data_IF_318551321689
#
_entry.id   IF_318551321689
#
_cell.length_a   1.000
_cell.length_b   1.000
_cell.length_c   1.000
_cell.angle_alpha   90.00
_cell.angle_beta   90.00
_cell.angle_gamma   90.00
#
_symmetry.space_group_name_H-M   'P 1'
#
loop_
_entity.id
_entity.type
_entity.pdbx_description
1 polymer ?
#
# COMPACT_ATOMS: atom_id res chain seq x y z
N UNK A 1 -1.92 17.57 -6.04
CA UNK A 1 -3.65 16.35 -6.27
C UNK A 1 -2.77 15.28 -5.73
N UNK A 2 -3.39 14.89 -5.03
CA UNK A 2 -2.70 13.32 -4.57
C UNK A 2 -3.64 12.56 -5.62
N UNK A 3 -2.55 11.89 -6.60
CA UNK A 3 -3.07 10.90 -7.66
C UNK A 3 -4.13 9.94 -7.12
N UNK A 4 -4.99 9.01 -7.73
CA UNK A 4 -5.68 7.99 -7.42
C UNK A 4 -5.16 7.57 -6.40
N UNK A 5 -6.01 6.96 -5.50
CA UNK A 5 -5.63 6.40 -3.93
C UNK A 5 -6.18 5.51 -3.50
N UNK A 6 -5.92 3.88 -3.52
CA UNK A 6 -6.48 2.99 -3.00
C UNK A 6 -7.32 2.76 -1.37
N UNK A 7 -8.40 2.70 -0.74
CA UNK A 7 -9.22 3.38 -0.02
C UNK A 7 -8.33 1.58 0.24
N UNK A 8 -8.56 1.76 2.20
CA UNK A 8 -8.06 0.43 2.61
C UNK A 8 -9.13 -0.84 2.49
N UNK A 9 -10.13 -0.44 2.48
CA UNK A 9 -11.39 -1.42 2.41
C UNK A 9 -11.35 -1.90 0.69
N UNK A 10 -11.10 -1.19 -0.25
CA UNK A 10 -10.81 -1.30 -1.34
C UNK A 10 -10.28 -2.36 -1.84
N UNK A 11 -8.81 -2.05 -1.28
CA UNK A 11 -7.67 -2.94 -0.96
C UNK A 11 -8.26 -4.85 -0.93
N UNK A 12 -9.03 -4.80 0.39
CA UNK A 12 -9.07 -6.32 0.61
C UNK A 12 -10.27 -6.80 -0.81
N UNK A 13 -10.76 -6.12 -1.19
CA UNK A 13 -11.56 -6.63 -2.23
C UNK A 13 -10.62 -7.02 -3.13
N UNK A 14 -9.98 -6.18 -3.83
CA UNK A 14 -8.91 -5.99 -4.98
C UNK A 14 -7.79 -7.59 -4.69
N UNK A 15 -7.36 -7.80 -3.46
CA UNK A 15 -6.56 -8.72 -3.31
C UNK A 15 -7.58 -10.10 -3.37
N UNK A 16 -9.03 -10.23 -2.79
CA UNK A 16 -9.60 -11.27 -3.15
C UNK A 16 -10.04 -11.88 -4.29
N UNK A 17 -9.90 -10.38 -5.46
CA UNK A 17 -9.79 -10.79 -6.37
C UNK A 17 -8.47 -11.03 -7.70
N UNK A 18 -7.57 -11.10 -6.53
CA UNK A 18 -6.20 -11.88 -7.30
C UNK A 18 -5.86 -10.30 -8.14
N UNK A 19 -6.47 -9.40 -8.16
CA UNK A 19 -6.08 -7.88 -9.27
C UNK A 19 -4.47 -7.32 -8.58
N UNK A 20 -4.35 -7.56 -7.17
CA UNK A 20 -3.07 -6.45 -6.96
C UNK A 20 -1.90 -7.90 -7.17
N UNK A 21 -1.12 -7.16 -8.27
CA UNK A 21 0.06 -7.32 -8.69
C UNK A 21 1.47 -7.61 -7.75
N UNK A 22 1.72 -6.47 -7.32
CA UNK A 22 3.07 -6.25 -6.52
C UNK A 22 2.20 -5.07 -5.12
N UNK A 23 2.83 -5.59 -4.14
CA UNK A 23 2.77 -4.61 -2.97
C UNK A 23 4.31 -4.02 -2.64
N UNK A 24 4.46 -2.83 -2.53
CA UNK A 24 5.59 -2.07 -2.22
C UNK A 24 5.59 -1.25 -1.21
N UNK A 25 6.20 -1.65 -0.21
CA UNK A 25 6.28 -0.66 1.11
C UNK A 25 7.92 0.62 0.92
N UNK A 26 7.57 1.56 1.17
CA UNK A 26 8.43 2.37 1.13
C UNK A 26 8.49 3.84 1.73
N UNK A 27 9.51 4.41 2.34
CA UNK A 27 9.61 5.17 3.16
C UNK A 27 8.55 6.36 2.29
N UNK A 28 7.90 7.99 3.49
CA UNK A 28 7.17 8.80 3.26
C UNK A 28 8.39 9.50 2.96
N UNK A 29 7.98 10.26 1.70
CA UNK A 29 8.43 11.68 1.24
C UNK A 29 8.76 13.14 2.21
N UNK A 30 9.62 13.14 2.31
CA UNK A 30 9.60 14.04 3.73
C UNK A 30 9.64 13.92 5.17
N UNK A 31 9.29 12.24 5.78
CA UNK A 31 9.36 11.66 6.92
C UNK A 31 9.74 10.15 6.35
N UNK A 32 11.28 10.30 7.09
CA UNK A 32 11.75 9.27 6.81
C UNK A 32 11.65 8.35 8.13
N UNK A 33 10.63 8.57 9.06
CA UNK A 33 10.41 7.56 9.86
C UNK A 33 9.44 6.96 9.84
N UNK A 34 8.57 7.13 8.70
CA UNK A 34 7.07 6.77 7.91
C UNK A 34 7.23 5.91 6.76
N UNK A 35 6.22 4.62 6.87
CA UNK A 35 6.07 3.32 6.24
C UNK A 35 4.76 4.24 5.39
N UNK A 36 4.65 4.24 4.09
CA UNK A 36 3.88 3.72 3.16
C UNK A 36 3.53 2.58 2.43
N UNK A 37 2.35 2.28 2.20
CA UNK A 37 1.86 1.07 1.11
C UNK A 37 1.14 1.30 -0.31
N UNK A 38 1.97 0.74 -1.59
CA UNK A 38 1.61 1.51 -2.50
C UNK A 38 1.39 0.18 -3.44
N UNK A 39 0.29 0.30 -4.09
CA UNK A 39 0.18 -1.28 -4.84
C UNK A 39 -0.21 -1.04 -6.32
N UNK A 40 0.30 -2.27 -7.17
CA UNK A 40 0.40 -2.16 -8.95
C UNK A 40 -0.91 -3.26 -9.06
N UNK A 41 -1.90 -2.56 -9.56
CA UNK A 41 -3.20 -3.61 -10.03
C UNK A 41 -3.22 -3.62 -11.59
N UNK A 42 -2.19 -3.17 -12.35
CA UNK A 42 -1.99 -2.74 -14.13
C UNK A 42 -0.57 -3.84 -14.32
N UNK A 43 -0.58 -3.97 -15.22
CA UNK A 43 0.77 -4.64 -15.93
C UNK A 43 2.25 -4.22 -15.56
N UNK A 44 3.54 -4.24 -15.58
CA UNK A 44 4.53 -4.52 -15.16
C UNK A 44 4.85 -2.52 -15.17
N UNK A 45 4.41 -1.79 -16.33
CA UNK A 45 4.55 -0.41 -15.85
C UNK A 45 3.43 0.14 -15.47
N UNK A 46 2.41 -0.31 -15.19
CA UNK A 46 1.68 -0.18 -14.17
C UNK A 46 2.02 0.87 -13.32
N UNK A 47 1.77 2.09 -13.03
CA UNK A 47 1.84 3.41 -11.59
C UNK A 47 1.87 2.55 -10.52
N UNK A 48 1.97 2.11 -9.50
CA UNK A 48 2.58 2.65 -7.99
C UNK A 48 1.22 3.05 -7.36
N UNK A 49 0.09 2.66 -6.51
CA UNK A 49 -0.82 3.19 -6.38
C UNK A 49 -0.76 3.23 -5.04
N UNK A 50 -0.71 3.98 -4.44
CA UNK A 50 -0.82 4.39 -2.90
C UNK A 50 -2.26 4.01 -2.12
N UNK A 51 -1.58 3.80 -1.16
CA UNK A 51 -3.31 2.76 -0.24
C UNK A 51 -3.03 4.16 1.27
N UNK A 52 -4.49 4.54 1.58
CA UNK A 52 -5.24 5.56 1.90
C UNK A 52 -6.27 4.99 2.98
N UNK A 53 -6.10 5.75 4.04
CA UNK A 53 -7.77 5.54 4.64
C UNK A 53 -8.68 6.21 4.81
N UNK A 54 -9.77 5.98 5.90
CA UNK A 54 -11.05 6.88 5.63
C UNK A 54 -10.42 8.76 6.41
N UNK A 55 -9.19 8.42 7.44
CA UNK A 55 -8.92 9.61 7.93
C UNK A 55 -7.39 10.31 7.37
N UNK A 56 -6.63 9.56 6.75
CA UNK A 56 -5.67 9.71 6.14
C UNK A 56 -5.07 9.71 4.70
N UNK A 57 -5.03 10.72 3.90
CA UNK A 57 -5.13 11.29 2.37
C UNK A 57 -3.83 10.15 2.09
N UNK A 58 -3.03 9.40 2.75
CA UNK A 58 -1.82 8.74 2.81
C UNK A 58 -1.98 7.68 3.69
N UNK A 59 -2.08 6.53 3.76
CA UNK A 59 -1.75 5.82 5.51
C UNK A 59 -0.35 5.29 5.04
N UNK A 60 -0.63 6.04 6.93
CA UNK A 60 1.45 5.90 7.02
C UNK A 60 1.04 4.98 8.13
N UNK A 61 2.51 4.41 8.56
CA UNK A 61 2.96 3.50 9.56
C UNK A 61 4.39 3.84 10.45
N UNK A 62 4.56 3.82 11.47
CA UNK A 62 5.46 4.32 12.12
C UNK A 62 6.49 2.87 12.16
N UNK A 63 6.46 1.76 11.70
CA UNK A 63 7.08 0.70 11.90
C UNK A 63 6.64 -0.26 10.73
N UNK A 64 7.41 -1.23 9.61
CA UNK A 64 7.18 -2.02 9.29
C UNK A 64 6.71 -3.52 9.39
N UNK A 65 6.78 -3.62 11.11
CA UNK A 65 5.47 -4.37 11.41
C UNK A 65 4.60 -3.96 11.55
N UNK A 66 3.92 -2.46 11.74
CA UNK A 66 2.34 -2.59 11.34
C UNK A 66 2.10 -2.90 10.29
N UNK A 67 2.91 -2.00 8.90
CA UNK A 67 2.34 -2.33 7.73
C UNK A 67 2.56 -4.03 7.32
N UNK A 68 3.32 -4.86 8.11
CA UNK A 68 3.14 -6.00 7.97
C UNK A 68 1.82 -6.88 8.38
N UNK A 69 1.40 -6.59 9.60
CA UNK A 69 0.18 -6.81 10.06
C UNK A 69 -0.85 -6.20 9.66
N UNK A 70 -0.89 -5.25 9.26
CA UNK A 70 -1.95 -4.30 7.78
C UNK A 70 -2.03 -5.77 6.79
N UNK A 71 -0.50 -5.60 5.83
CA UNK A 71 -1.12 -6.93 4.71
C UNK A 71 -1.69 -8.27 5.24
N UNK A 72 -1.36 -8.75 6.25
CA UNK A 72 -1.63 -10.02 6.60
C UNK A 72 -3.14 -10.01 6.75
N UNK A 73 -3.48 -9.19 7.51
CA UNK A 73 -5.48 -8.69 7.56
C UNK A 73 -5.99 -8.14 6.03
N UNK A 74 -5.41 -8.25 5.31
CA UNK A 74 -5.92 -7.73 3.84
C UNK A 74 -5.80 -9.13 2.87
N UNK A 75 -5.17 -9.90 3.56
CA UNK A 75 -4.78 -10.99 2.92
C UNK A 75 -3.38 -11.01 1.61
N UNK A 76 -2.88 -9.70 1.72
CA UNK A 76 -1.23 -9.31 0.94
C UNK A 76 -0.47 -11.17 0.68
N UNK A 77 -0.05 -11.28 -0.04
CA UNK A 77 0.65 -12.61 0.24
C UNK A 77 2.33 -12.73 0.06
N UNK A 78 2.38 -10.79 0.27
CA UNK A 78 3.85 -10.61 0.15
C UNK A 78 3.65 -8.66 -0.08
N UNK A 79 5.31 -8.00 0.34
CA UNK A 79 5.41 -7.17 -0.36
C UNK A 79 7.11 -6.66 -0.14
N UNK A 80 7.23 -6.29 -1.64
CA UNK A 80 8.71 -5.77 -1.39
C UNK A 80 9.00 -4.17 -0.57
N UNK A 81 10.31 -4.34 -0.44
CA UNK A 81 10.56 -2.94 0.76
C UNK A 81 11.77 -2.67 -0.02
N UNK A 82 11.25 -0.86 -0.45
CA UNK A 82 11.80 0.14 -1.18
C UNK A 82 12.71 0.91 -0.20
N UNK A 83 14.01 1.13 0.17
CA UNK A 83 14.56 2.00 1.11
C UNK A 83 15.00 3.46 0.20
#
# INVERSE_FOLDING_TARGET
MIGEAIQSETLKALVSQHAVREAVVGRVAGDDRKWSLSIRLGGPTARLVPVRSRREPLRTWSSLTAVGRFAEAVGLAGFSVEL
#
